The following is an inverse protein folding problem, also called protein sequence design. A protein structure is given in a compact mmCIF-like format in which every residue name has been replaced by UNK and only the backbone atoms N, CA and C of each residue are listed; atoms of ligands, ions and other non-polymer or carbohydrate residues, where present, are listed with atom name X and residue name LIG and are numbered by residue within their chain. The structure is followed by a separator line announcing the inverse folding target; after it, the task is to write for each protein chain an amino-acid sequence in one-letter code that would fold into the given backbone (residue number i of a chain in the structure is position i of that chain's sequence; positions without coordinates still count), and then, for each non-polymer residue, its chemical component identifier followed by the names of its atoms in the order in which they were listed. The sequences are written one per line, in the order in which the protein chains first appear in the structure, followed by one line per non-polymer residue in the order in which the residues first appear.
data_IF_319844026319
#
_entry.id   IF_319844026319
#
_cell.length_a   1.000
_cell.length_b   1.000
_cell.length_c   1.000
_cell.angle_alpha   90.00
_cell.angle_beta   90.00
_cell.angle_gamma   90.00
#
_symmetry.space_group_name_H-M   'P 1'
#
loop_
_entity.id
_entity.type
_entity.pdbx_description
1 polymer ?
#
# COMPACT_ATOMS: atom_id res chain seq x y z
N UNK A 1 15.33 7.90 -22.64
CA UNK A 1 14.15 9.13 -22.79
C UNK A 1 13.31 9.55 -22.09
N UNK A 2 12.89 10.44 -21.74
CA UNK A 2 11.87 10.79 -20.40
C UNK A 2 10.44 10.02 -21.51
N UNK A 3 9.50 9.30 -21.22
CA UNK A 3 8.15 9.29 -21.81
C UNK A 3 7.64 10.76 -22.07
N UNK A 4 7.35 10.92 -23.17
CA UNK A 4 6.30 12.04 -22.97
C UNK A 4 4.77 11.69 -22.45
N UNK A 5 4.81 12.23 -21.68
CA UNK A 5 3.81 12.05 -20.43
C UNK A 5 2.32 12.82 -21.06
N UNK A 6 1.63 12.31 -22.21
CA UNK A 6 0.24 12.98 -22.39
C UNK A 6 -0.55 12.44 -21.27
N UNK A 7 -0.99 12.48 -21.19
CA UNK A 7 -2.38 12.57 -19.76
C UNK A 7 -3.41 12.15 -20.72
N UNK A 8 -3.05 10.65 -20.87
CA UNK A 8 -4.60 10.05 -21.97
C UNK A 8 -5.24 9.33 -21.12
N UNK A 9 -6.44 9.05 -21.80
CA UNK A 9 -7.48 8.44 -21.33
C UNK A 9 -6.91 7.24 -19.98
N UNK A 10 -5.85 6.68 -20.49
CA UNK A 10 -5.36 5.59 -19.26
C UNK A 10 -4.50 5.81 -18.00
N UNK A 11 -4.24 6.95 -18.30
CA UNK A 11 -3.67 7.89 -16.54
C UNK A 11 -4.19 7.99 -16.16
N UNK A 12 -5.72 8.78 -16.39
CA UNK A 12 -6.95 9.01 -15.94
C UNK A 12 -7.71 7.96 -15.10
N UNK A 13 -8.03 6.83 -15.93
CA UNK A 13 -8.20 5.56 -15.39
C UNK A 13 -7.48 5.11 -14.42
N UNK A 14 -6.04 4.79 -14.69
CA UNK A 14 -5.02 4.52 -13.81
C UNK A 14 -5.40 5.23 -12.02
N UNK A 15 -5.36 6.54 -12.13
CA UNK A 15 -5.73 7.74 -11.20
C UNK A 15 -6.91 7.24 -10.25
N UNK A 16 -7.80 7.02 -11.22
CA UNK A 16 -9.15 6.74 -10.80
C UNK A 16 -9.33 5.04 -9.77
N UNK A 17 -8.42 4.33 -10.62
CA UNK A 17 -8.49 2.75 -10.04
C UNK A 17 -7.22 3.13 -8.92
N UNK A 18 -6.35 4.06 -8.58
CA UNK A 18 -5.49 3.86 -7.84
C UNK A 18 -6.42 4.53 -6.33
N UNK A 19 -7.33 5.75 -6.21
CA UNK A 19 -8.08 6.19 -5.76
C UNK A 19 -8.90 5.41 -5.26
N UNK A 20 -9.59 4.12 -5.87
CA UNK A 20 -10.63 3.28 -5.37
C UNK A 20 -9.83 2.64 -4.49
N UNK A 21 -8.41 1.62 -5.12
CA UNK A 21 -7.72 1.00 -4.57
C UNK A 21 -7.30 1.18 -3.54
N UNK A 22 -6.84 2.83 -3.40
CA UNK A 22 -6.45 3.31 -1.90
C UNK A 22 -7.70 3.08 -0.81
N UNK A 23 -9.07 3.47 -1.42
CA UNK A 23 -9.79 3.26 -0.48
C UNK A 23 -10.17 2.19 -0.45
N UNK A 24 -10.20 1.05 -0.63
CA UNK A 24 -10.72 -0.34 -0.43
C UNK A 24 -9.27 -1.21 0.96
N UNK A 25 -8.22 0.01 0.73
CA UNK A 25 -6.82 -0.31 1.49
C UNK A 25 -7.56 0.49 2.83
N UNK A 26 -8.46 1.56 2.87
CA UNK A 26 -8.93 1.77 3.91
C UNK A 26 -10.11 1.34 4.92
N UNK A 27 -10.73 0.38 4.17
CA UNK A 27 -11.50 -0.81 4.63
C UNK A 27 -10.69 -2.04 5.41
N UNK A 28 -9.35 -2.35 4.57
CA UNK A 28 -8.84 -3.64 4.88
C UNK A 28 -8.55 -3.75 6.23
N UNK A 29 -8.85 -3.16 7.38
CA UNK A 29 -8.24 -3.41 8.78
C UNK A 29 -9.80 -4.53 9.08
N UNK A 30 -10.52 -4.22 8.08
CA UNK A 30 -11.96 -5.38 8.93
C UNK A 30 -11.76 -6.71 8.54
N UNK A 31 -11.36 -7.19 6.91
CA UNK A 31 -10.61 -8.22 7.04
C UNK A 31 -9.24 -9.07 7.73
N UNK A 32 -8.83 -8.17 8.42
CA UNK A 32 -7.58 -8.56 8.95
C UNK A 32 -8.04 -8.62 10.27
N UNK A 33 -8.97 -7.94 11.08
CA UNK A 33 -9.63 -8.17 12.07
C UNK A 33 -10.16 -9.47 12.34
N UNK A 34 -10.85 -9.44 11.47
CA UNK A 34 -11.64 -11.02 10.98
C UNK A 34 -11.13 -12.24 11.39
N UNK A 35 -9.48 -11.81 10.67
CA UNK A 35 -8.64 -13.10 10.80
C UNK A 35 -8.20 -13.48 11.88
N UNK A 36 -7.95 -12.07 12.44
CA UNK A 36 -7.07 -11.84 13.96
C UNK A 36 -7.66 -12.58 15.25
N UNK A 37 -9.27 -11.95 15.13
CA UNK A 37 -10.30 -12.24 16.18
C UNK A 37 -10.56 -14.26 16.01
N UNK A 38 -10.08 -15.07 14.99
CA UNK A 38 -9.78 -16.04 14.67
C UNK A 38 -8.94 -17.00 15.59
N UNK A 39 -7.93 -15.98 16.29
CA UNK A 39 -6.89 -16.38 16.65
C UNK A 39 -5.70 -16.53 15.77
N UNK A 40 -5.61 -15.51 14.82
CA UNK A 40 -3.76 -14.73 14.07
C UNK A 40 -3.84 -14.06 14.46
N UNK A 41 -2.91 -13.38 15.22
CA UNK A 41 -2.89 -11.98 15.43
C UNK A 41 -1.97 -11.45 14.64
N UNK A 42 -1.24 -10.22 14.33
CA UNK A 42 -0.50 -9.85 13.52
C UNK A 42 -0.32 -10.19 12.26
N UNK A 43 1.42 -10.67 12.23
CA UNK A 43 1.51 -11.54 10.82
C UNK A 43 0.46 -12.49 10.24
N UNK A 44 0.34 -12.83 11.08
CA UNK A 44 -0.64 -13.94 10.62
C UNK A 44 -1.42 -14.28 10.08
N UNK A 45 -2.50 -12.60 10.47
CA UNK A 45 -3.44 -12.66 9.70
C UNK A 45 -2.93 -12.41 7.91
N UNK A 46 -1.92 -11.67 7.84
CA UNK A 46 -1.11 -10.94 6.65
C UNK A 46 -1.03 -12.48 5.73
N UNK A 47 -0.53 -13.57 6.36
CA UNK A 47 0.16 -14.91 5.72
C UNK A 47 -0.97 -15.61 5.34
N UNK A 48 -2.05 -15.70 6.57
CA UNK A 48 -3.38 -16.46 6.01
C UNK A 48 -4.28 -15.85 4.85
N UNK A 49 -4.08 -14.20 4.61
CA UNK A 49 -5.26 -13.71 3.43
C UNK A 49 -3.75 -13.73 2.10
N UNK A 50 -2.49 -13.40 2.21
CA UNK A 50 -1.74 -13.77 1.09
C UNK A 50 -2.04 -15.29 0.91
N UNK A 51 -1.49 -15.71 1.42
CA UNK A 51 -1.94 -17.29 1.06
C UNK A 51 -3.22 -17.45 -0.01
N UNK A 52 -4.15 -17.00 0.79
CA UNK A 52 -5.34 -17.63 0.11
C UNK A 52 -5.72 -17.15 -1.33
N UNK A 53 -5.16 -15.39 -1.21
CA UNK A 53 -5.17 -15.31 -1.98
C UNK A 53 -4.40 -15.89 -3.58
N UNK A 54 -2.96 -16.37 -3.09
CA UNK A 54 -1.86 -17.07 -4.15
C UNK A 54 -3.09 -18.47 -4.62
N UNK A 55 -3.70 -19.17 -3.38
CA UNK A 55 -4.16 -19.88 -3.94
C UNK A 55 -5.40 -19.90 -4.56
N UNK A 56 -6.50 -19.22 -4.57
CA UNK A 56 -7.39 -18.61 -5.50
C UNK A 56 -6.58 -18.02 -7.11
N UNK A 57 -5.47 -17.81 -7.12
CA UNK A 57 -4.67 -17.23 -8.59
C UNK A 57 -3.68 -18.51 -8.91
N UNK A 58 -3.89 -19.96 -8.47
CA UNK A 58 -3.46 -21.05 -8.80
C UNK A 58 -3.16 -21.38 -10.02
N UNK A 59 -4.69 -21.33 -10.90
CA UNK A 59 -5.43 -21.13 -12.19
C UNK A 59 -4.65 -20.20 -13.15
N UNK A 60 -4.24 -18.90 -12.97
CA UNK A 60 -3.21 -18.04 -13.28
C UNK A 60 -2.02 -18.13 -13.31
N UNK A 61 -1.55 -18.76 -12.24
CA UNK A 61 -0.15 -19.18 -12.19
C UNK A 61 0.50 -19.91 -12.84
N UNK A 62 -0.47 -21.43 -13.54
CA UNK A 62 -0.35 -22.24 -14.34
C UNK A 62 -0.58 -21.73 -15.71
N UNK A 63 -1.66 -20.87 -15.94
CA UNK A 63 -1.46 -20.32 -17.41
C UNK A 63 -0.25 -19.72 -18.02
N UNK A 64 0.27 -18.74 -16.83
CA UNK A 64 1.54 -17.86 -17.50
C UNK A 64 2.72 -18.44 -16.46
N UNK A 65 2.59 -19.74 -16.66
CA UNK A 65 4.06 -20.50 -15.82
C UNK A 65 5.36 -20.13 -16.82
N UNK A 66 5.25 -20.31 -17.96
CA UNK A 66 6.26 -20.13 -18.90
C UNK A 66 6.64 -18.28 -18.69
N UNK A 67 6.00 -17.64 -18.97
CA UNK A 67 6.19 -16.02 -18.99
C UNK A 67 6.97 -15.43 -17.49
N UNK A 68 6.03 -16.33 -16.05
CA UNK A 68 6.48 -16.14 -14.95
C UNK A 68 7.94 -16.96 -14.66
N UNK A 69 8.20 -17.95 -14.78
CA UNK A 69 9.83 -18.77 -15.05
C UNK A 69 10.59 -17.95 -16.40
N UNK A 70 10.46 -17.09 -17.32
CA UNK A 70 11.02 -16.39 -18.35
C UNK A 70 11.90 -15.37 -17.25
N UNK A 71 11.04 -14.46 -16.41
CA UNK A 71 10.94 -12.93 -16.19
C UNK A 71 10.96 -13.23 -14.26
N UNK A 72 11.36 -14.46 -13.51
CA UNK A 72 11.68 -14.66 -12.19
C UNK A 72 12.53 -13.92 -11.32
N UNK A 73 13.26 -13.48 -11.85
CA UNK A 73 13.80 -12.50 -11.32
C UNK A 73 13.56 -11.46 -11.08
N UNK A 74 13.01 -10.71 -11.91
CA UNK A 74 12.34 -9.23 -12.08
C UNK A 74 11.39 -9.51 -11.41
N UNK A 75 10.95 -10.05 -11.35
CA UNK A 75 8.93 -10.63 -10.51
C UNK A 75 9.82 -10.66 -8.88
N UNK A 76 10.81 -11.59 -8.82
CA UNK A 76 10.76 -11.89 -7.08
C UNK A 76 11.93 -10.66 -6.71
N UNK A 77 12.08 -9.75 -7.07
CA UNK A 77 13.35 -8.62 -7.16
C UNK A 77 11.65 -7.64 -6.54
N UNK A 78 10.91 -7.44 -7.26
CA UNK A 78 10.02 -6.03 -7.44
C UNK A 78 9.20 -6.79 -6.53
N UNK A 79 8.47 -7.92 -6.51
CA UNK A 79 7.68 -8.61 -5.31
C UNK A 79 8.12 -8.23 -3.75
N UNK A 80 9.53 -8.71 -3.56
CA UNK A 80 10.37 -8.36 -2.52
C UNK A 80 9.99 -7.10 -2.03
N UNK A 81 10.33 -6.16 -3.29
CA UNK A 81 10.34 -4.24 -2.50
C UNK A 81 8.50 -4.19 -2.31
N UNK A 82 8.20 -4.95 -3.05
CA UNK A 82 6.23 -4.17 -3.03
C UNK A 82 5.94 -4.97 -1.87
N UNK A 83 6.23 -6.44 -1.49
CA UNK A 83 5.88 -7.58 -0.32
C UNK A 83 6.61 -7.09 0.96
N UNK A 84 7.86 -6.56 0.95
CA UNK A 84 8.34 -5.84 2.06
C UNK A 84 7.43 -4.66 2.57
N UNK A 85 7.12 -3.53 1.82
CA UNK A 85 6.56 -2.39 2.21
C UNK A 85 5.52 -2.70 2.85
N UNK A 86 4.37 -3.77 2.26
CA UNK A 86 3.35 -3.96 3.21
C UNK A 86 3.61 -4.96 4.91
N UNK A 87 4.36 -5.72 4.25
CA UNK A 87 4.68 -6.73 5.26
C UNK A 87 5.40 -5.96 6.72
N UNK A 88 6.42 -5.01 6.34
CA UNK A 88 6.91 -4.15 7.41
C UNK A 88 5.81 -3.14 7.70
N UNK A 89 5.17 -2.89 7.29
CA UNK A 89 4.04 -2.02 7.61
C UNK A 89 3.15 -2.21 8.80
N UNK A 90 2.46 -3.50 8.32
CA UNK A 90 1.61 -4.64 9.18
C UNK A 90 2.54 -4.80 10.04
N UNK A 91 3.83 -5.16 10.66
CA UNK A 91 4.37 -5.16 11.63
C UNK A 91 4.59 -4.28 12.20
N UNK A 92 5.24 -3.07 12.10
CA UNK A 92 4.90 -1.78 12.60
C UNK A 92 4.04 -1.45 13.35
N UNK A 93 2.98 -1.74 13.07
CA UNK A 93 1.80 -1.49 13.61
C UNK A 93 1.35 -2.44 15.17
N UNK A 94 1.92 -3.68 14.95
CA UNK A 94 1.80 -4.18 16.47
C UNK A 94 3.32 -3.61 17.25
N UNK A 95 4.47 -3.37 16.68
CA UNK A 95 5.99 -2.35 18.02
C UNK A 95 5.43 -0.90 18.01
N UNK A 96 5.02 0.03 17.53
CA UNK A 96 4.74 1.24 17.64
C UNK A 96 3.42 1.70 17.98
N UNK A 97 3.18 2.94 18.12
CA UNK A 97 1.65 3.55 18.48
C UNK A 97 1.67 3.91 16.82
N UNK A 98 0.42 3.27 16.42
CA UNK A 98 -0.46 3.43 15.36
C UNK A 98 -0.52 4.59 14.71
N UNK A 99 -0.85 5.72 15.09
CA UNK A 99 -0.43 7.32 14.41
C UNK A 99 0.91 7.40 14.11
N UNK A 100 1.98 7.20 14.85
CA UNK A 100 3.46 7.35 14.51
C UNK A 100 3.78 6.07 13.24
N UNK A 101 3.24 4.95 12.77
CA UNK A 101 3.54 3.99 12.27
C UNK A 101 3.19 4.54 10.84
N UNK A 102 1.70 4.76 11.11
CA UNK A 102 1.10 6.19 9.77
C UNK A 102 1.59 7.33 8.97
N UNK A 103 1.71 7.81 9.89
CA UNK A 103 2.80 8.89 9.73
C UNK A 103 4.08 8.98 8.73
N UNK A 104 4.88 7.85 9.71
CA UNK A 104 5.92 7.66 8.95
C UNK A 104 5.94 6.45 7.59
N UNK A 105 5.00 6.00 7.46
CA UNK A 105 4.61 5.12 6.06
C UNK A 105 4.30 6.04 5.43
N UNK A 106 3.42 7.30 5.37
CA UNK A 106 2.70 8.45 4.78
C UNK A 106 4.17 9.41 4.26
N UNK A 107 5.67 9.15 4.49
CA UNK A 107 6.29 9.86 4.03
C UNK A 107 6.47 9.29 2.22
N UNK A 108 5.66 8.06 1.99
CA UNK A 108 5.78 7.46 0.80
C UNK A 108 5.84 9.07 -0.31
N UNK A 109 5.03 9.37 -0.59
CA UNK A 109 5.25 10.67 -1.63
C UNK A 109 6.29 11.21 -1.73
N UNK A 110 6.80 11.76 -0.37
CA UNK A 110 8.08 12.13 -0.71
C UNK A 110 9.11 11.48 -0.90
N UNK A 111 9.11 10.66 -0.63
CA UNK A 111 10.14 9.31 -0.84
C UNK A 111 9.67 9.03 -3.00
N UNK A 112 8.70 8.91 -3.09
CA UNK A 112 8.36 8.26 -4.42
C UNK A 112 8.55 10.04 -5.41
N UNK A 113 8.17 11.35 -4.27
CA UNK A 113 8.93 12.56 -5.52
C UNK A 113 10.62 12.57 -5.74
N UNK A 114 11.11 12.30 -4.85
CA UNK A 114 12.66 12.26 -4.93
C UNK A 114 12.96 11.19 -5.65
N UNK A 115 12.92 10.01 -5.62
CA UNK A 115 12.97 9.05 -6.81
C UNK A 115 12.52 9.77 -7.97
N UNK A 116 11.28 10.28 -8.39
CA UNK A 116 10.95 10.71 -9.70
C UNK A 116 11.76 11.62 -10.39
N UNK A 117 12.52 12.79 -9.47
CA UNK A 117 13.33 13.69 -9.64
C UNK A 117 15.02 13.03 -9.56
N UNK A 118 15.05 11.92 -9.30
CA UNK A 118 16.70 11.63 -9.16
C UNK A 118 16.73 10.67 -10.01
N UNK A 119 15.91 9.80 -10.16
CA UNK A 119 16.17 8.81 -11.36
C UNK A 119 15.10 8.62 -12.57
N UNK A 120 14.29 9.02 -12.41
CA UNK A 120 13.21 9.00 -13.90
C UNK A 120 13.31 10.50 -14.14
N UNK A 121 14.00 11.76 -13.70
CA UNK A 121 14.32 12.95 -14.30
C UNK A 121 12.95 13.86 -14.69
N UNK A 122 12.03 13.96 -13.72
CA UNK A 122 10.69 14.58 -13.50
C UNK A 122 10.78 15.60 -13.04
N UNK A 123 10.24 16.92 -13.51
CA UNK A 123 10.17 17.78 -13.31
C UNK A 123 9.39 18.32 -12.51
N UNK A 124 9.83 19.21 -11.21
CA UNK A 124 8.69 19.77 -10.40
C UNK A 124 7.83 20.53 -10.83
N UNK A 125 6.58 20.34 -10.79
CA UNK A 125 5.59 21.97 -11.00
C UNK A 125 4.97 22.29 -9.91
N UNK A 126 4.29 23.66 -10.06
CA UNK A 126 3.42 23.74 -8.78
C UNK A 126 2.81 22.97 -8.04
N UNK A 127 1.86 22.55 -8.65
CA UNK A 127 0.69 21.55 -9.00
C UNK A 127 1.03 20.47 -7.81
N UNK A 128 2.05 20.12 -8.54
CA UNK A 128 2.86 18.86 -8.10
C UNK A 128 3.38 18.88 -6.35
N UNK A 129 3.88 19.87 -6.44
CA UNK A 129 4.00 20.55 -5.21
C UNK A 129 3.24 20.52 -3.90
N UNK A 130 1.94 21.26 -4.29
CA UNK A 130 1.10 21.81 -3.72
C UNK A 130 0.30 20.96 -3.42
N UNK A 131 0.05 19.77 -4.36
CA UNK A 131 -0.49 18.25 -4.07
C UNK A 131 0.57 17.43 -2.90
N UNK A 132 1.61 17.41 -3.02
CA UNK A 132 2.39 17.10 -1.86
C UNK A 132 2.07 17.88 -0.83
N UNK A 133 2.04 18.90 -0.77
CA UNK A 133 2.28 20.27 0.76
C UNK A 133 0.70 19.59 1.33
N UNK A 134 -0.58 19.48 0.53
CA UNK A 134 -1.69 19.52 1.07
C UNK A 134 -1.95 17.91 1.16
N UNK A 135 -1.48 17.26 0.84
CA UNK A 135 -1.56 15.58 1.10
C UNK A 135 -1.42 15.54 2.78
N UNK A 136 0.01 15.85 2.97
CA UNK A 136 0.40 15.75 4.12
C UNK A 136 0.34 16.76 5.21
N UNK A 137 -0.31 17.89 5.07
CA UNK A 137 -0.65 18.63 5.80
C UNK A 137 -2.15 18.03 6.19
N UNK A 138 -3.06 17.55 5.41
CA UNK A 138 -4.16 16.95 5.40
C UNK A 138 -4.30 15.48 6.48
N UNK A 139 -2.89 15.01 6.29
CA UNK A 139 -2.59 13.61 7.05
C UNK A 139 -2.08 14.13 8.66
N UNK A 140 -1.29 15.12 8.60
CA UNK A 140 -1.12 15.71 9.91
C UNK A 140 -2.60 16.28 10.75
N UNK A 141 -3.21 16.56 10.39
CA UNK A 141 -4.28 17.52 10.40
C UNK A 141 -5.05 16.33 10.93
N UNK A 142 -5.76 15.54 9.88
CA UNK A 142 -6.26 13.91 10.41
C UNK A 142 -5.75 13.18 11.63
N UNK A 143 -4.63 13.04 11.98
CA UNK A 143 -4.16 12.01 12.95
C UNK A 143 -3.36 13.10 14.22
N UNK A 144 -3.47 14.53 14.27
CA UNK A 144 -3.81 15.05 15.27
C UNK A 144 -2.83 15.86 15.08
N UNK A 145 -2.53 17.58 14.72
CA UNK A 145 -1.42 18.86 15.32
C UNK A 145 -0.98 18.75 16.47
N UNK A 146 -0.30 18.39 16.74
CA UNK A 146 0.24 18.08 18.44
C UNK A 146 1.18 17.07 18.69
N UNK A 147 1.40 16.24 18.29
CA UNK A 147 1.81 15.40 18.15
C UNK A 147 3.58 15.83 17.81
N UNK A 148 4.54 15.17 18.53
CA UNK A 148 5.86 15.74 18.28
C UNK A 148 6.31 15.08 17.09
N UNK A 149 7.32 15.65 16.16
CA UNK A 149 7.71 15.00 14.56
C UNK A 149 8.14 13.95 14.76
N UNK A 150 7.73 12.85 13.95
CA UNK A 150 7.78 11.37 14.48
C UNK A 150 8.78 10.85 13.93
N UNK A 151 10.28 11.54 14.43
CA UNK A 151 11.47 10.94 14.32
C UNK A 151 11.42 9.39 14.76
N UNK A 152 12.06 8.34 14.17
CA UNK A 152 11.73 7.01 14.70
C UNK A 152 12.86 6.81 15.68
N UNK A 153 12.11 6.33 17.11
CA UNK A 153 12.68 6.27 18.49
C UNK A 153 12.64 4.71 18.62
N UNK A 154 12.14 3.65 18.22
CA UNK A 154 12.03 2.37 17.92
C UNK A 154 12.07 1.73 17.21
N UNK A 155 12.10 0.06 17.27
CA UNK A 155 12.16 -0.53 15.88
C UNK A 155 10.86 -0.99 15.16
N UNK A 156 9.83 0.05 15.74
CA UNK A 156 8.48 -0.25 14.84
C UNK A 156 8.19 0.85 14.02
N UNK A 157 8.48 2.10 14.68
CA UNK A 157 8.79 3.20 13.66
C UNK A 157 9.70 3.01 12.46
N UNK A 158 11.10 1.88 12.87
CA UNK A 158 12.09 2.08 11.23
C UNK A 158 11.47 1.41 10.60
N UNK A 159 10.77 0.17 11.08
CA UNK A 159 10.10 -0.34 10.01
C UNK A 159 9.21 0.21 9.40
N UNK A 160 8.03 0.98 10.06
CA UNK A 160 6.95 1.72 9.38
C UNK A 160 8.28 3.13 8.11
N UNK A 161 8.84 3.38 8.43
CA UNK A 161 9.63 4.09 7.38
C UNK A 161 10.07 3.76 6.52
N UNK A 162 10.68 2.43 6.97
CA UNK A 162 11.45 1.89 5.67
C UNK A 162 10.48 1.50 4.79
N UNK A 163 9.00 0.78 5.25
CA UNK A 163 8.20 0.27 4.68
C UNK A 163 7.61 1.44 3.52
N UNK A 164 7.60 2.50 3.69
CA UNK A 164 7.11 3.76 3.04
C UNK A 164 8.39 3.56 1.74
N UNK A 165 9.59 3.60 2.58
CA UNK A 165 10.42 3.29 1.55
C UNK A 165 10.70 2.62 0.41
N UNK A 166 10.61 1.28 0.90
CA UNK A 166 10.53 0.20 0.18
C UNK A 166 9.24 -0.03 -0.79
N UNK A 167 7.86 0.87 -0.13
CA UNK A 167 6.73 1.05 -1.38
C UNK A 167 7.33 1.93 -2.33
N UNK A 168 7.83 3.20 -2.22
CA UNK A 168 8.77 4.44 -3.15
C UNK A 168 9.27 3.71 -3.73
N UNK A 169 9.95 2.82 -3.25
CA UNK A 169 11.35 2.36 -4.80
C UNK A 169 10.46 1.20 -5.63
N UNK A 170 9.98 0.19 -4.60
CA UNK A 170 9.01 -0.59 -5.49
C UNK A 170 8.24 -0.28 -6.42
N UNK A 171 7.24 0.77 -6.06
CA UNK A 171 6.15 1.88 -7.15
C UNK A 171 6.62 2.08 -8.20
N UNK A 172 8.56 2.92 -7.79
CA UNK A 172 9.06 3.48 -9.44
C UNK A 172 9.83 2.00 -9.95
N UNK A 173 9.86 0.95 -9.26
CA UNK A 173 10.46 -0.24 -9.97
C UNK A 173 9.27 -1.17 -11.07
N UNK A 174 8.42 -1.11 -10.71
CA UNK A 174 6.71 -0.87 -11.45
C UNK A 174 6.54 -0.40 -12.54
N UNK A 175 6.61 1.04 -12.06
CA UNK A 175 6.61 2.19 -13.50
C UNK A 175 7.58 1.76 -14.19
N UNK A 176 8.80 1.64 -14.28
CA UNK A 176 9.59 1.21 -15.22
C UNK A 176 9.12 -0.13 -16.21
N UNK A 177 8.69 -1.05 -15.43
CA UNK A 177 8.44 -2.67 -15.93
C UNK A 177 7.15 -2.59 -17.07
N UNK A 178 6.55 -1.79 -17.76
CA UNK A 178 5.96 -1.88 -18.64
C UNK A 178 5.60 -2.97 -19.20
N UNK A 179 6.73 -3.70 -19.85
CA UNK A 179 6.57 -5.02 -20.20
C UNK A 179 6.08 -6.04 -19.88
N UNK A 180 5.96 -6.44 -18.02
CA UNK A 180 5.12 -7.02 -17.51
C UNK A 180 3.80 -6.85 -17.07
N UNK A 181 2.98 -8.18 -17.16
CA UNK A 181 1.20 -8.12 -17.18
C UNK A 181 1.45 -7.61 -15.83
N UNK A 182 0.41 -6.54 -15.39
CA UNK A 182 0.16 -6.49 -14.18
C UNK A 182 -0.31 -7.48 -13.58
N UNK A 183 -1.37 -8.09 -13.83
CA UNK A 183 -1.50 -9.56 -12.99
C UNK A 183 0.02 -10.60 -12.45
N UNK A 184 0.57 -10.72 -13.34
CA UNK A 184 2.12 -11.14 -12.87
C UNK A 184 2.55 -10.41 -12.14
N UNK A 185 2.85 -9.06 -11.99
CA UNK A 185 3.14 -8.05 -10.93
C UNK A 185 2.03 -8.35 -9.42
N UNK A 186 0.92 -8.68 -9.14
CA UNK A 186 0.52 -9.09 -8.53
C UNK A 186 0.88 -9.87 -7.64
N UNK A 187 1.10 -11.10 -8.88
CA UNK A 187 1.45 -12.20 -8.15
C UNK A 187 2.90 -12.09 -7.72
N UNK A 188 3.21 -11.55 -8.05
CA UNK A 188 4.91 -11.44 -7.53
C UNK A 188 4.86 -10.24 -6.26
N UNK A 189 4.03 -9.60 -6.58
CA UNK A 189 3.32 -8.69 -4.80
C UNK A 189 3.19 -9.82 -3.56
N UNK A 190 2.31 -10.56 -3.67
CA UNK A 190 1.44 -11.49 -3.25
C UNK A 190 2.77 -12.74 -2.33
N UNK A 191 3.37 -13.27 -3.31
CA UNK A 191 4.42 -14.28 -3.17
C UNK A 191 5.75 -13.19 -2.34
N UNK A 192 5.65 -12.06 -2.61
CA UNK A 192 6.92 -11.57 -1.98
C UNK A 192 6.23 -11.00 -0.45
N UNK A 193 5.51 -10.35 -0.09
CA UNK A 193 4.49 -10.25 0.73
C UNK A 193 4.21 -11.74 2.01
N UNK A 194 4.14 -12.85 1.42
CA UNK A 194 3.91 -14.16 1.94
C UNK A 194 5.32 -14.16 2.43
N UNK A 195 6.43 -14.31 1.65
CA UNK A 195 7.63 -14.77 1.65
C UNK A 195 8.61 -13.56 2.65
N UNK A 196 8.62 -12.67 3.07
CA UNK A 196 8.57 -11.25 4.22
C UNK A 196 8.07 -11.67 5.29
N UNK A 197 6.68 -11.47 5.24
CA UNK A 197 5.86 -12.42 6.54
C UNK A 197 6.18 -13.22 6.93
N UNK A 198 6.64 -14.46 6.19
CA UNK A 198 7.07 -15.59 6.65
C UNK A 198 8.57 -15.80 7.41
N UNK A 199 9.59 -14.71 6.80
CA UNK A 199 10.52 -14.11 7.36
C UNK A 199 10.61 -13.60 8.85
N UNK A 200 9.40 -12.57 9.08
CA UNK A 200 9.28 -12.37 9.73
C UNK A 200 8.91 -13.01 10.92
N UNK A 201 7.87 -14.31 10.51
CA UNK A 201 7.66 -15.14 11.31
C UNK A 201 8.49 -16.35 11.63
N UNK A 202 9.98 -16.48 11.30
CA UNK A 202 10.60 -17.02 11.60
C UNK A 202 11.63 -16.87 12.66
N UNK A 203 11.93 -14.75 12.27
CA UNK A 203 13.03 -14.43 12.92
C UNK A 203 12.69 -13.06 14.45
N UNK A 204 10.99 -12.83 13.83
CA UNK A 204 10.64 -12.13 14.82
C UNK A 204 10.37 -12.40 16.51
N UNK A 205 10.51 -13.45 16.70
CA UNK A 205 10.26 -13.70 18.11
C UNK A 205 8.69 -14.23 18.76
N UNK A 206 8.54 -14.21 19.81
CA UNK A 206 7.28 -14.62 20.51
C UNK A 206 6.01 -13.68 20.27
N UNK A 207 6.73 -12.34 20.33
CA UNK A 207 5.89 -11.29 20.16
C UNK A 207 5.25 -11.02 18.83
N UNK A 208 6.02 -11.33 17.86
CA UNK A 208 5.25 -11.46 16.80
C UNK A 208 5.01 -12.36 15.71
N UNK A 209 5.96 -13.49 16.49
CA UNK A 209 5.74 -15.28 15.98
C UNK A 209 4.79 -16.09 17.00
N UNK A 210 3.75 -15.65 17.32
CA UNK A 210 2.95 -16.22 18.26
C UNK A 210 2.94 -17.71 17.67
N UNK A 211 2.92 -18.96 18.36
CA UNK A 211 2.62 -20.19 18.05
C UNK A 211 0.91 -20.30 18.13
N UNK A 212 1.18 -20.60 16.98
CA UNK A 212 -0.57 -20.57 16.38
C UNK A 212 -0.60 -22.51 15.86
N UNK A 213 -1.58 -23.11 16.54
CA UNK A 213 -2.01 -24.25 15.44
C UNK A 213 -2.73 -24.55 14.38
N UNK A 214 -2.09 -25.17 13.80
CA UNK A 214 -2.50 -25.52 12.05
C UNK A 214 -3.78 -25.89 12.25
N UNK A 215 -4.48 -26.27 13.14
CA UNK A 215 -6.18 -26.09 13.27
C UNK A 215 -6.84 -25.12 13.24
N UNK A 216 -6.02 -23.66 13.72
CA UNK A 216 -6.76 -22.31 13.60
C UNK A 216 -6.69 -22.00 11.95
N UNK A 217 -5.28 -22.01 11.43
CA UNK A 217 -5.00 -21.58 10.21
C UNK A 217 -5.97 -22.35 9.14
N UNK A 218 -6.42 -23.93 9.21
CA UNK A 218 -7.32 -24.66 8.72
C UNK A 218 -8.37 -23.98 8.84
N UNK A 219 -9.16 -23.60 9.84
CA UNK A 219 -10.15 -23.24 9.93
C UNK A 219 -10.61 -21.72 9.57
N UNK A 220 -9.91 -20.82 9.39
CA UNK A 220 -9.52 -19.49 8.79
C UNK A 220 -9.30 -19.37 7.65
N UNK A 221 -9.25 -20.01 6.71
CA UNK A 221 -8.87 -20.58 5.78
C UNK A 221 -9.79 -20.26 4.68
N UNK A 222 -10.97 -20.97 5.01
CA UNK A 222 -12.52 -20.80 4.02
C UNK A 222 -12.58 -19.38 4.46
N UNK A 223 -12.86 -18.69 5.51
CA UNK A 223 -12.79 -17.29 5.49
C UNK A 223 -11.99 -16.41 4.74
N UNK A 224 -10.65 -16.80 4.83
CA UNK A 224 -9.53 -15.66 3.89
C UNK A 224 -9.67 -16.13 2.80
N UNK A 225 -9.84 -17.49 2.30
CA UNK A 225 -10.68 -17.31 0.55
C UNK A 225 -11.75 -16.92 -0.19
N UNK A 226 -12.93 -16.80 0.71
CA UNK A 226 -14.14 -15.87 0.59
C UNK A 226 -13.50 -14.08 0.67
N UNK A 227 -12.74 -14.07 1.34
CA UNK A 227 -12.27 -12.23 1.54
C UNK A 227 -11.70 -11.98 0.15
N UNK A 228 -11.42 -13.71 -0.50
CA UNK A 228 -10.53 -12.75 -2.17
C UNK A 228 -10.84 -12.05 -2.93
N UNK A 229 -12.38 -12.32 -2.76
CA UNK A 229 -13.08 -11.53 -3.67
C UNK A 229 -13.24 -9.64 -3.64
N UNK A 230 -13.08 -9.61 -2.13
CA UNK A 230 -12.41 -8.11 -1.74
C UNK A 230 -11.00 -7.95 -2.20
N UNK A 231 -10.24 -9.15 -1.96
CA UNK A 231 -8.43 -8.70 -1.17
C UNK A 231 -8.10 -8.64 -3.36
N UNK A 232 -8.47 -9.50 -3.73
CA UNK A 232 -7.65 -9.58 -4.90
C UNK A 232 -8.02 -8.19 -6.13
N UNK A 233 -9.51 -7.35 -6.14
CA UNK A 233 -9.36 -6.18 -6.99
C UNK A 233 -8.49 -5.29 -6.21
N UNK A 234 -8.69 -5.37 -5.11
CA UNK A 234 -8.00 -3.97 -4.06
C UNK A 234 -6.20 -3.91 -4.07
N UNK A 235 -5.81 -5.60 -4.56
CA UNK A 235 -4.17 -5.24 -4.88
C UNK A 235 -3.76 -4.92 -6.65
N UNK A 236 -5.07 -5.68 -7.16
CA UNK A 236 -5.14 -5.80 -8.58
C UNK A 236 -4.97 -3.73 -8.95
N UNK A 237 -6.14 -3.11 -8.24
CA UNK A 237 -6.00 -1.82 -8.45
C UNK A 237 -5.07 -0.95 -7.72
N UNK A 238 -4.18 -1.43 -7.01
CA UNK A 238 -2.99 -0.66 -6.07
C UNK A 238 -1.77 -0.97 -7.47
N UNK A 239 -1.41 -2.38 -7.78
CA UNK A 239 -0.40 -2.50 -8.51
C UNK A 239 -0.52 -2.01 -9.81
N UNK A 240 -1.41 -2.72 -11.22
CA UNK A 240 -1.57 -1.93 -12.11
C UNK A 240 -1.77 -0.27 -12.31
N UNK A 241 -1.87 0.55 -11.45
CA UNK A 241 -1.76 1.59 -11.65
C UNK A 241 -0.58 2.48 -11.07
N UNK A 242 0.00 1.77 -10.21
CA UNK A 242 1.26 2.13 -10.46
C UNK A 242 2.49 1.40 -11.44
N UNK A 243 1.71 0.63 -11.97
CA UNK A 243 2.70 0.56 -13.41
C UNK A 243 2.81 2.14 -13.89
N UNK A 244 1.76 2.61 -14.55
CA UNK A 244 1.50 3.45 -15.37
C UNK A 244 1.57 4.78 -14.94
N UNK A 245 1.95 4.92 -13.35
CA UNK A 245 1.60 6.49 -12.54
C UNK A 245 3.20 6.51 -12.08
N UNK A 246 3.57 7.47 -12.18
CA UNK A 246 5.08 8.26 -11.27
C UNK A 246 4.76 7.87 -9.63
N UNK A 247 6.18 7.78 -9.12
CA UNK A 247 6.00 7.01 -7.72
C UNK A 247 5.26 8.28 -6.74
N UNK A 248 5.30 9.30 -6.82
CA UNK A 248 5.25 10.24 -6.45
C UNK A 248 3.72 10.84 -6.39
N UNK A 249 3.38 10.53 -7.68
CA UNK A 249 1.75 10.69 -7.72
C UNK A 249 0.81 9.20 -7.25
N UNK A 250 1.58 7.91 -6.96
CA UNK A 250 1.37 7.07 -6.81
C UNK A 250 1.19 7.27 -5.24
N UNK A 251 2.05 7.32 -4.40
CA UNK A 251 2.06 8.31 -2.87
C UNK A 251 0.83 8.89 -2.45
N UNK A 252 0.56 9.84 -3.32
CA UNK A 252 -0.42 11.00 -2.87
C UNK A 252 -1.85 10.33 -3.21
N UNK A 253 -2.14 9.63 -3.99
CA UNK A 253 -3.72 8.80 -4.59
C UNK A 253 -3.69 7.93 -3.82
N UNK A 254 -2.82 7.36 -3.32
CA UNK A 254 -2.83 5.84 -2.02
C UNK A 254 -3.98 6.77 -0.77
N UNK A 255 -3.26 8.12 -0.55
CA UNK A 255 -3.56 8.58 0.51
C UNK A 255 -5.31 8.62 0.92
N UNK A 256 -5.94 7.84 -0.16
CA UNK A 256 -7.57 7.89 -0.21
C UNK A 256 -7.73 6.79 1.06
N UNK A 257 -6.99 5.99 1.31
CA UNK A 257 -7.37 5.18 2.12
C UNK A 257 -7.26 5.70 3.70
N UNK A 258 -6.57 6.69 3.69
CA UNK A 258 -6.85 7.37 5.24
C UNK A 258 -8.26 8.27 5.35
N UNK A 259 -8.43 8.75 3.90
CA UNK A 259 -10.03 9.18 4.45
C UNK A 259 -11.19 8.34 4.43
N UNK A 260 -10.93 6.98 3.67
CA UNK A 260 -12.25 6.14 3.87
C UNK A 260 -11.88 5.73 5.12
N UNK A 261 -10.38 4.95 5.41
CA UNK A 261 -10.25 4.59 6.93
C UNK A 261 -10.70 4.97 7.86
N UNK A 262 -11.00 6.00 8.13
CA UNK A 262 -11.34 7.32 9.29
C UNK A 262 -12.83 7.21 9.62
N UNK A 263 -13.01 7.36 7.99
CA UNK A 263 -14.97 7.48 7.84
C UNK A 263 -15.27 5.93 8.44
N UNK A 264 -14.14 4.81 7.91
CA UNK A 264 -14.95 3.64 8.47
C UNK A 264 -14.73 3.43 10.20
N UNK A 265 -14.05 3.93 10.29
CA UNK A 265 -13.52 4.15 11.43
C UNK A 265 -14.61 4.25 12.54
N UNK A 266 -15.21 5.41 11.88
CA UNK A 266 -16.20 6.52 12.68
C UNK A 266 -17.69 5.96 12.59
N UNK A 267 -17.65 5.60 11.52
CA UNK A 267 -19.13 4.54 11.45
C UNK A 267 -18.71 3.26 12.07
N UNK A 268 -18.01 2.37 11.96
CA UNK A 268 -18.13 0.74 12.56
C UNK A 268 -17.51 0.94 14.06
N UNK A 269 -16.64 1.48 14.27
CA UNK A 269 -16.07 1.24 15.37
C UNK A 269 -16.35 2.41 16.99
N UNK A 270 -17.05 3.70 16.42
CA UNK A 270 -17.78 4.33 16.45
C UNK A 270 -16.58 5.78 17.30
N UNK A 271 -15.59 5.51 16.13
CA UNK A 271 -14.24 6.35 16.65
C UNK A 271 -14.64 7.83 16.77
N UNK A 272 -14.34 9.08 17.13
CA UNK A 272 -15.02 10.30 16.82
C UNK A 272 -14.40 10.46 15.55
N UNK A 273 -15.57 11.31 14.56
CA UNK A 273 -15.43 12.09 13.59
C UNK A 273 -15.77 13.55 13.63
N UNK A 274 -14.72 14.52 14.12
CA UNK A 274 -15.19 16.29 14.52
C UNK A 274 -14.45 17.17 12.77
N UNK A 275 -14.46 18.10 13.51
CA UNK A 275 -13.90 19.35 12.45
C UNK A 275 -12.71 19.26 12.02
N UNK A 276 -12.02 18.71 12.63
CA UNK A 276 -10.68 17.82 12.60
C UNK A 276 -10.30 16.48 11.26
N UNK A 277 -10.87 15.71 11.57
CA UNK A 277 -11.56 14.94 10.71
C UNK A 277 -11.79 15.34 9.44
N UNK A 278 -12.30 16.08 9.38
CA UNK A 278 -13.30 16.67 7.84
C UNK A 278 -12.47 17.49 7.27
N UNK A 279 -11.76 18.75 7.99
CA UNK A 279 -10.90 19.62 7.53
C UNK A 279 -9.71 18.16 6.96
N UNK A 280 -8.52 17.73 7.49
CA UNK A 280 -7.89 17.00 6.66
C UNK A 280 -8.07 15.73 5.48
N UNK A 281 -9.37 15.14 5.94
CA UNK A 281 -10.29 14.58 4.72
C UNK A 281 -10.44 15.18 3.28
N UNK A 282 -11.18 16.40 3.65
CA UNK A 282 -10.88 17.45 2.70
C UNK A 282 -9.09 17.93 1.84
N UNK A 283 -8.64 18.53 2.93
CA UNK A 283 -7.52 18.48 2.36
C UNK A 283 -6.64 17.38 1.24
N UNK A 284 -7.17 15.97 2.32
CA UNK A 284 -6.41 14.97 1.18
C UNK A 284 -7.13 14.53 0.01
N UNK A 285 -8.39 14.71 0.24
CA UNK A 285 -9.28 14.56 -1.05
C UNK A 285 -8.76 15.47 -2.27
N UNK A 286 -8.75 17.02 -1.94
CA UNK A 286 -8.35 18.01 -2.81
C UNK A 286 -7.11 17.77 -3.24
N UNK A 287 -5.90 16.95 -2.72
CA UNK A 287 -4.62 16.82 -2.99
C UNK A 287 -4.93 15.79 -4.02
N UNK A 288 -5.41 14.73 -4.02
CA UNK A 288 -5.56 13.63 -4.93
C UNK A 288 -6.59 14.35 -6.03
N UNK A 289 -7.34 15.29 -6.10
CA UNK A 289 -7.69 16.13 -7.26
C UNK A 289 -7.03 16.85 -7.90
N UNK A 290 -6.14 17.65 -7.20
CA UNK A 290 -5.30 18.37 -7.73
C UNK A 290 -3.93 17.50 -8.49
N UNK A 291 -3.42 16.13 -8.01
CA UNK A 291 -2.94 15.38 -8.57
C UNK A 291 -3.64 14.57 -9.90
N UNK A 292 -4.91 14.48 -9.99
CA UNK A 292 -5.72 13.75 -10.73
C UNK A 292 -5.94 15.04 -12.21
N UNK A 293 -6.34 16.11 -12.38
CA UNK A 293 -6.37 17.13 -13.43
C UNK A 293 -5.07 18.43 -13.27
N UNK A 294 -4.41 18.25 -12.21
CA UNK A 294 -3.38 19.16 -12.56
C UNK A 294 -2.02 18.60 -13.84
N UNK A 295 -2.20 17.24 -14.05
CA UNK A 295 -1.41 16.85 -14.67
C UNK A 295 -1.63 17.10 -16.35
N UNK A 296 -2.95 17.45 -16.24
CA UNK A 296 -3.56 17.43 -17.49
C UNK A 296 -2.85 19.01 -18.43
N UNK A 297 -2.68 20.14 -17.65
CA UNK A 297 -2.31 21.38 -18.09
C UNK A 297 -0.72 21.60 -18.31
N UNK A 298 0.17 20.53 -18.26
CA UNK A 298 1.68 20.56 -18.55
C UNK A 298 1.86 19.92 -19.68
N UNK A 299 0.84 19.56 -20.14
CA UNK A 299 0.62 19.42 -21.97
C UNK A 299 0.50 20.40 -23.07
#
# INVERSE_FOLDING_TARGET
MPKSISAGPTQLTASIGLVIGGAMWGVYWIPVRVIADMGLPGVWAGVVLYLAALIVLLPIIWINRKSLLSKWQTLLFVGFLTGAAFSLFTTSLSMTDVVRAILLFYLTPVWGTLLGLMVLGERLTITRVSALVLGLCGLLVVLGLGQKFPWPQNIGDWLALSSGMFWAYGSMKLYQMEKIAASEQVLAFLFGSLLVSGFILLVGGPELAAKVDINVILNAMPYALLLTIYLLPMFYLTIWPATLLAPGRVGVLLMSEIVVGVITAAVISGEPFGFREALGTVMIVSAALLEIFGARKTT
#
